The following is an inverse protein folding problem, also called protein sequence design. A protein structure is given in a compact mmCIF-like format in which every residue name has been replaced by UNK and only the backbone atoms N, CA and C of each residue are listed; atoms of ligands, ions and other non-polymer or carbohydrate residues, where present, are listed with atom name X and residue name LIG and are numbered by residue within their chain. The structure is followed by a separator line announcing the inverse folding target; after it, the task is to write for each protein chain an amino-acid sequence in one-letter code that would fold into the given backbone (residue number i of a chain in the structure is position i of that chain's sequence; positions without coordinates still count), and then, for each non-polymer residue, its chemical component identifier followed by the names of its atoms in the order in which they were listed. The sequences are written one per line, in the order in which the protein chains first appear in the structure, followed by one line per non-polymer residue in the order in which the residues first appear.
data_IF_041122823780
#
_entry.id   IF_041122823780
#
_cell.length_a   1.000
_cell.length_b   1.000
_cell.length_c   1.000
_cell.angle_alpha   90.00
_cell.angle_beta   90.00
_cell.angle_gamma   90.00
#
_symmetry.space_group_name_H-M   'P 1'
#
loop_
_entity.id
_entity.type
_entity.pdbx_description
1 polymer ?
#
# COMPACT_ATOMS: atom_id res chain seq x y z
N UNK A 1 -8.45 -35.87 -32.06
CA UNK A 1 -7.82 -36.60 -30.75
C UNK A 1 -6.38 -35.65 -30.57
N UNK A 2 -6.33 -34.31 -30.01
CA UNK A 2 -4.97 -33.83 -30.30
C UNK A 2 -4.71 -34.02 -28.00
N UNK A 3 -3.04 -34.17 -28.12
CA UNK A 3 -3.14 -33.76 -26.80
C UNK A 3 -2.09 -32.53 -27.13
N UNK A 4 -1.88 -32.19 -25.27
CA UNK A 4 -1.31 -30.89 -24.83
C UNK A 4 -1.20 -30.81 -23.22
N UNK A 5 -0.44 -30.85 -22.55
CA UNK A 5 0.65 -30.54 -22.64
C UNK A 5 1.13 -30.34 -21.08
N UNK A 6 1.96 -30.72 -20.47
CA UNK A 6 2.34 -30.19 -19.02
C UNK A 6 2.92 -29.26 -18.92
N UNK A 7 2.80 -28.17 -18.08
CA UNK A 7 3.69 -26.89 -18.08
C UNK A 7 3.19 -26.03 -16.72
N UNK A 8 4.01 -27.11 -15.48
CA UNK A 8 4.39 -26.77 -14.59
C UNK A 8 5.69 -25.92 -14.57
N UNK A 9 5.61 -24.89 -14.82
CA UNK A 9 6.72 -23.99 -14.91
C UNK A 9 6.97 -23.12 -13.60
N UNK A 10 8.12 -23.36 -12.75
CA UNK A 10 8.84 -22.46 -11.49
C UNK A 10 9.17 -21.44 -12.28
N UNK A 11 9.20 -19.77 -12.32
CA UNK A 11 9.69 -18.89 -12.47
C UNK A 11 9.66 -17.83 -10.80
N UNK A 12 10.87 -17.49 -11.10
CA UNK A 12 11.07 -16.90 -9.60
C UNK A 12 10.41 -15.59 -9.59
N UNK A 13 10.40 -14.78 -8.34
CA UNK A 13 9.15 -13.64 -7.90
C UNK A 13 10.25 -12.55 -8.45
N UNK A 14 9.95 -11.83 -9.83
CA UNK A 14 10.99 -10.92 -10.17
C UNK A 14 10.33 -9.49 -9.15
N UNK A 15 10.68 -9.61 -7.98
CA UNK A 15 10.23 -7.99 -7.29
C UNK A 15 11.04 -6.94 -7.83
N UNK A 16 10.00 -6.33 -8.93
CA UNK A 16 10.26 -5.27 -9.53
C UNK A 16 9.54 -4.04 -8.61
N UNK A 17 10.24 -3.55 -7.93
CA UNK A 17 9.50 -2.44 -7.33
C UNK A 17 9.63 -1.14 -7.87
N UNK A 18 9.16 -0.57 -8.59
CA UNK A 18 8.63 0.48 -9.10
C UNK A 18 7.65 1.11 -8.35
N UNK A 19 7.71 1.77 -7.41
CA UNK A 19 6.47 2.53 -7.00
C UNK A 19 6.26 3.66 -7.63
N UNK A 20 5.27 3.80 -8.03
CA UNK A 20 4.52 5.12 -8.70
C UNK A 20 4.07 5.76 -7.49
N UNK A 21 4.60 7.00 -7.19
CA UNK A 21 4.02 8.29 -6.39
C UNK A 21 3.25 8.99 -6.92
N UNK A 22 1.85 9.00 -6.71
CA UNK A 22 1.36 10.01 -8.02
C UNK A 22 1.37 11.91 -6.79
N UNK A 23 1.85 12.77 -6.84
CA UNK A 23 1.88 13.86 -6.47
C UNK A 23 0.64 14.29 -6.81
N UNK A 24 0.00 15.26 -6.35
CA UNK A 24 -0.90 16.10 -6.57
C UNK A 24 -0.97 17.37 -6.15
N UNK A 25 -0.06 18.08 -7.09
CA UNK A 25 -0.48 20.16 -6.53
C UNK A 25 -1.75 20.42 -6.72
N UNK A 26 -2.37 20.66 -5.73
CA UNK A 26 -3.53 21.41 -5.97
C UNK A 26 -3.58 22.76 -6.36
N UNK A 27 -2.21 23.67 -6.63
CA UNK A 27 -2.24 24.86 -7.00
C UNK A 27 -2.11 25.04 -8.33
N UNK A 28 -2.01 24.05 -9.25
CA UNK A 28 -1.46 23.97 -10.55
C UNK A 28 -2.24 22.43 -11.50
N UNK A 29 -3.05 21.99 -10.24
CA UNK A 29 -3.85 20.57 -11.04
C UNK A 29 -2.53 19.85 -11.96
N UNK A 30 -1.65 19.68 -11.23
CA UNK A 30 -0.76 19.21 -12.40
C UNK A 30 -0.22 17.51 -11.43
N UNK A 31 -0.51 16.56 -12.44
CA UNK A 31 0.29 15.33 -11.61
C UNK A 31 2.07 14.73 -11.91
N UNK A 32 2.55 14.91 -11.44
CA UNK A 32 4.22 13.86 -11.34
C UNK A 32 4.08 12.55 -10.73
N UNK A 33 4.61 11.98 -11.49
CA UNK A 33 4.97 10.22 -10.84
C UNK A 33 6.65 10.25 -9.98
N UNK A 34 6.34 9.92 -8.99
CA UNK A 34 7.49 9.47 -8.60
C UNK A 34 8.18 8.16 -8.36
N UNK A 35 9.16 7.41 -9.16
CA UNK A 35 9.79 6.03 -9.22
C UNK A 35 10.77 5.93 -8.08
N UNK A 36 10.37 5.09 -7.14
CA UNK A 36 11.57 4.62 -6.23
C UNK A 36 11.54 3.12 -6.96
N UNK A 37 13.12 3.06 -7.05
CA UNK A 37 13.93 1.98 -7.06
C UNK A 37 14.33 1.49 -5.63
N UNK A 38 14.43 0.07 -4.93
CA UNK A 38 15.07 -0.46 -3.99
C UNK A 38 15.52 -1.98 -4.16
N UNK A 39 16.70 -1.70 -4.75
CA UNK A 39 17.59 -2.72 -4.96
C UNK A 39 18.88 -2.75 -4.10
N UNK A 40 19.12 -4.32 -3.45
CA UNK A 40 20.35 -4.17 -3.01
C UNK A 40 21.55 -4.41 -3.41
N UNK A 41 21.89 -3.22 -3.24
CA UNK A 41 23.60 -2.99 -3.88
C UNK A 41 24.21 -4.75 -3.54
N UNK A 42 24.43 -5.99 -3.66
CA UNK A 42 25.06 -6.83 -4.34
C UNK A 42 24.30 -7.88 -4.75
N UNK A 43 24.39 -8.86 -5.62
CA UNK A 43 24.08 -10.21 -6.00
C UNK A 43 22.44 -10.28 -7.00
N UNK A 44 22.38 -9.14 -7.35
CA UNK A 44 21.34 -9.45 -8.98
C UNK A 44 21.93 -10.33 -10.17
N UNK A 45 22.07 -12.04 -9.97
CA UNK A 45 22.68 -12.47 -10.54
C UNK A 45 22.32 -12.24 -12.03
N UNK A 46 23.14 -11.90 -13.16
CA UNK A 46 23.04 -11.76 -14.47
C UNK A 46 21.31 -12.46 -14.63
N UNK A 47 20.37 -11.99 -14.94
CA UNK A 47 19.14 -12.57 -15.38
C UNK A 47 18.59 -12.14 -15.23
N UNK A 48 17.78 -10.95 -14.40
CA UNK A 48 16.96 -10.12 -14.26
C UNK A 48 16.69 -8.60 -15.21
N UNK A 49 17.00 -8.64 -16.15
CA UNK A 49 16.54 -7.37 -16.91
C UNK A 49 17.05 -5.99 -16.62
N UNK A 50 16.84 -5.85 -15.43
CA UNK A 50 17.62 -4.30 -14.38
C UNK A 50 18.79 -3.47 -14.72
N UNK A 51 19.47 -3.87 -15.47
CA UNK A 51 20.83 -3.38 -15.87
C UNK A 51 20.39 -1.97 -16.22
N UNK A 52 21.28 -1.23 -16.51
CA UNK A 52 21.31 -0.23 -16.63
C UNK A 52 20.08 1.06 -17.79
N UNK A 53 20.09 -0.11 -18.69
CA UNK A 53 19.08 -0.11 -19.74
C UNK A 53 17.79 0.67 -19.28
N UNK A 54 17.23 -0.18 -18.68
CA UNK A 54 15.97 0.51 -17.77
C UNK A 54 15.62 1.63 -17.19
N UNK A 55 16.91 2.15 -16.64
CA UNK A 55 16.79 3.27 -15.77
C UNK A 55 17.02 4.71 -16.63
N UNK A 56 17.25 4.54 -17.77
CA UNK A 56 16.97 5.65 -18.62
C UNK A 56 15.76 5.65 -19.25
N UNK A 57 15.59 4.82 -19.23
CA UNK A 57 14.31 4.62 -20.49
C UNK A 57 13.09 5.29 -19.03
N UNK A 58 13.13 4.83 -17.83
CA UNK A 58 12.25 5.77 -16.92
C UNK A 58 12.51 7.38 -16.68
N UNK A 59 14.21 7.33 -16.53
CA UNK A 59 14.54 8.87 -16.67
C UNK A 59 13.90 9.97 -17.30
N UNK A 60 13.36 8.77 -19.03
CA UNK A 60 13.03 9.71 -20.42
C UNK A 60 11.37 9.68 -20.32
N UNK A 61 10.50 9.26 -19.23
CA UNK A 61 9.38 9.73 -19.37
C UNK A 61 9.16 10.83 -18.57
N UNK A 62 7.93 11.06 -18.98
CA UNK A 62 7.09 12.81 -18.91
C UNK A 62 6.77 12.59 -17.27
N UNK A 63 7.28 13.96 -16.43
CA UNK A 63 6.56 14.31 -14.99
C UNK A 63 7.44 12.65 -14.62
N UNK A 64 8.35 12.37 -14.96
CA UNK A 64 8.97 10.82 -13.83
C UNK A 64 9.78 11.89 -13.01
N UNK A 65 10.09 11.50 -11.49
CA UNK A 65 11.23 11.80 -10.79
C UNK A 65 11.46 10.07 -10.49
N UNK A 66 13.02 10.28 -10.77
CA UNK A 66 13.38 8.88 -10.03
C UNK A 66 14.55 9.33 -8.87
N UNK A 67 14.10 8.36 -8.14
CA UNK A 67 14.47 8.57 -6.78
C UNK A 67 15.20 7.02 -6.07
N UNK A 68 16.57 7.06 -5.87
CA UNK A 68 17.22 5.93 -5.16
C UNK A 68 17.04 5.71 -3.71
N UNK A 69 16.43 4.50 -3.50
CA UNK A 69 16.63 4.42 -2.38
C UNK A 69 17.81 3.73 -0.87
N UNK A 70 18.75 4.65 -0.43
CA UNK A 70 19.84 3.94 0.11
C UNK A 70 19.95 2.97 1.41
N UNK A 71 20.18 1.94 1.01
CA UNK A 71 20.27 0.86 2.26
C UNK A 71 21.56 0.67 3.14
N UNK A 72 22.50 1.49 2.93
CA UNK A 72 23.17 2.04 3.64
C UNK A 72 22.89 2.70 5.11
N UNK A 73 21.50 3.53 4.86
CA UNK A 73 21.06 4.06 6.39
C UNK A 73 20.41 3.03 7.33
N UNK A 74 19.99 2.01 6.68
CA UNK A 74 18.85 1.53 7.34
C UNK A 74 19.82 -0.05 7.85
N UNK A 75 19.05 -1.09 8.73
CA UNK A 75 19.61 -2.14 9.12
C UNK A 75 19.83 -3.11 8.11
N UNK A 76 21.14 -3.95 8.29
CA UNK A 76 21.07 -5.00 7.21
C UNK A 76 19.84 -5.96 6.72
N UNK A 77 19.06 -6.24 7.84
CA UNK A 77 17.93 -6.93 7.19
C UNK A 77 16.93 -6.66 5.91
N UNK A 78 16.78 -4.92 5.42
CA UNK A 78 16.37 -4.24 4.84
C UNK A 78 16.95 -4.53 3.67
N UNK A 79 17.59 -5.27 3.25
CA UNK A 79 18.24 -5.84 1.79
C UNK A 79 17.45 -6.93 1.42
N UNK A 80 16.90 -8.07 2.68
CA UNK A 80 15.95 -8.70 2.19
C UNK A 80 14.74 -8.17 1.47
N UNK A 81 14.56 -7.70 0.50
CA UNK A 81 13.08 -7.36 -0.10
C UNK A 81 11.89 -7.83 0.08
N UNK A 82 11.90 -9.66 0.27
CA UNK A 82 10.98 -10.25 0.51
C UNK A 82 10.11 -9.03 1.84
N UNK A 83 10.84 -8.72 2.82
CA UNK A 83 10.51 -8.59 4.10
C UNK A 83 9.21 -7.17 3.82
N UNK A 84 9.46 -6.53 2.39
CA UNK A 84 9.32 -5.41 2.99
C UNK A 84 9.09 -4.14 3.59
N UNK A 85 10.55 -4.12 4.57
CA UNK A 85 10.61 -3.16 5.23
C UNK A 85 11.12 -2.02 4.53
N UNK A 86 11.45 -2.02 3.24
CA UNK A 86 12.16 -0.53 2.46
C UNK A 86 10.77 0.35 2.44
N UNK A 87 9.56 -0.47 2.44
CA UNK A 87 8.37 0.56 2.36
C UNK A 87 8.46 1.82 3.28
N UNK A 88 8.97 1.80 4.05
CA UNK A 88 9.49 2.85 5.04
C UNK A 88 10.01 4.14 4.49
N UNK A 89 10.34 4.06 3.13
CA UNK A 89 10.37 4.93 1.89
C UNK A 89 9.10 5.97 2.14
N UNK A 90 7.89 5.50 2.46
CA UNK A 90 6.71 6.27 2.52
C UNK A 90 6.75 7.47 3.51
N UNK A 91 7.87 7.13 4.56
CA UNK A 91 8.45 8.25 5.65
C UNK A 91 9.27 9.37 4.85
N UNK A 92 10.07 8.89 4.16
CA UNK A 92 10.99 9.54 3.55
C UNK A 92 10.28 10.66 2.34
N UNK A 93 9.35 10.08 1.41
CA UNK A 93 8.24 10.51 0.48
C UNK A 93 7.42 11.76 1.58
N UNK A 94 6.41 11.36 2.36
CA UNK A 94 6.22 12.35 3.27
C UNK A 94 7.01 13.84 4.02
N UNK A 95 8.33 13.97 4.12
CA UNK A 95 9.08 14.92 4.15
C UNK A 95 8.59 15.56 3.35
N UNK A 96 8.41 15.34 2.33
CA UNK A 96 8.77 16.10 1.12
C UNK A 96 7.45 16.45 -0.03
N UNK A 97 6.59 15.47 0.31
CA UNK A 97 4.95 15.67 -0.77
C UNK A 97 4.15 15.80 0.71
N UNK A 98 3.08 16.24 0.59
CA UNK A 98 1.75 16.04 1.54
C UNK A 98 1.06 15.39 1.28
N UNK A 99 1.02 14.99 -0.06
CA UNK A 99 -0.52 14.19 -0.61
C UNK A 99 0.31 13.44 -2.18
N UNK A 100 0.24 11.74 -1.94
CA UNK A 100 0.52 10.97 -3.27
C UNK A 100 -0.18 9.50 -3.05
N UNK A 101 0.02 9.33 -4.02
CA UNK A 101 -0.76 7.54 -4.05
C UNK A 101 0.33 6.93 -4.26
N UNK A 102 0.86 5.33 -3.32
CA UNK A 102 1.84 4.36 -3.45
C UNK A 102 0.84 2.89 -3.55
N UNK A 103 1.36 2.69 -4.55
CA UNK A 103 1.12 1.18 -4.90
C UNK A 103 2.28 0.45 -5.45
N UNK A 104 1.51 -0.81 -6.05
CA UNK A 104 2.53 -2.06 -6.37
C UNK A 104 3.17 -1.51 -7.90
N UNK A 105 3.80 -2.35 -8.28
CA UNK A 105 3.91 -1.91 -10.05
C UNK A 105 2.83 -2.29 -11.39
N UNK A 106 2.22 -3.53 -10.84
CA UNK A 106 1.13 -4.46 -10.79
C UNK A 106 0.20 -3.53 -11.05
N UNK A 107 -0.17 -2.70 -10.33
CA UNK A 107 -1.19 -1.58 -10.42
C UNK A 107 -1.93 -0.72 -11.55
N UNK A 108 -2.41 -0.61 -11.71
CA UNK A 108 -3.03 0.63 -12.56
C UNK A 108 -4.18 1.38 -11.76
N UNK A 109 -4.15 2.93 -12.02
CA UNK A 109 -5.41 3.38 -11.58
C UNK A 109 -6.49 4.11 -12.61
N UNK A 110 -7.25 4.07 -11.99
CA UNK A 110 -8.26 4.62 -13.32
C UNK A 110 -8.10 6.52 -13.34
N UNK A 111 -8.37 7.04 -14.11
CA UNK A 111 -8.29 8.02 -14.45
C UNK A 111 -9.48 8.85 -13.75
N UNK A 112 -10.48 8.34 -12.94
CA UNK A 112 -11.51 9.11 -12.04
C UNK A 112 -10.65 9.00 -10.24
N UNK A 113 -9.60 8.24 -10.17
CA UNK A 113 -9.73 8.14 -8.67
C UNK A 113 -8.86 9.17 -7.98
N UNK A 114 -7.91 9.60 -8.84
CA UNK A 114 -7.27 10.60 -8.17
C UNK A 114 -8.44 12.16 -8.00
N UNK A 115 -9.32 12.10 -8.43
CA UNK A 115 -10.11 12.84 -7.83
C UNK A 115 -10.97 12.47 -6.45
N UNK A 116 -11.49 11.52 -6.79
CA UNK A 116 -12.40 11.06 -6.12
C UNK A 116 -12.07 10.36 -4.73
N UNK A 117 -10.47 10.10 -4.50
CA UNK A 117 -9.95 10.03 -3.42
C UNK A 117 -9.67 10.76 -2.28
N UNK A 118 -9.05 11.92 -2.65
CA UNK A 118 -9.23 13.20 -2.11
C UNK A 118 -10.38 14.12 -1.29
N UNK A 119 -11.38 13.83 -2.80
CA UNK A 119 -12.54 14.45 -1.85
C UNK A 119 -13.28 13.74 -1.30
N UNK A 120 -12.74 12.41 -1.01
CA UNK A 120 -13.43 11.71 -0.17
C UNK A 120 -12.70 11.84 1.14
N UNK A 121 -11.58 11.98 1.03
CA UNK A 121 -10.76 12.12 2.44
C UNK A 121 -10.35 13.80 3.47
N UNK A 122 -11.20 14.54 1.92
CA UNK A 122 -11.16 15.68 2.56
C UNK A 122 -12.71 15.80 3.01
N UNK A 123 -14.10 15.39 2.90
CA UNK A 123 -15.17 14.99 3.36
C UNK A 123 -15.08 14.38 4.30
N UNK A 124 -14.22 13.69 4.60
CA UNK A 124 -13.95 12.78 6.10
C UNK A 124 -14.63 11.21 5.92
N UNK A 125 -15.01 10.69 4.83
CA UNK A 125 -15.11 9.80 4.10
C UNK A 125 -14.56 8.30 4.50
N UNK A 126 -13.40 8.47 3.84
CA UNK A 126 -12.33 8.08 4.46
C UNK A 126 -10.82 8.53 5.08
N UNK A 127 -9.80 7.23 5.60
CA UNK A 127 -9.05 8.07 5.73
C UNK A 127 -7.81 8.64 5.36
N UNK A 128 -7.09 9.10 5.14
CA UNK A 128 -5.87 9.31 4.38
C UNK A 128 -4.37 8.21 4.41
N UNK A 129 -4.54 7.42 4.89
CA UNK A 129 -3.79 6.29 5.23
C UNK A 129 -4.37 5.02 4.60
N UNK A 130 -4.82 4.15 3.94
CA UNK A 130 -5.75 3.02 3.65
C UNK A 130 -5.43 2.48 2.73
N UNK A 131 -5.76 1.16 2.56
CA UNK A 131 -5.96 0.08 1.65
C UNK A 131 -7.24 -0.19 1.23
N UNK A 132 -7.54 -0.45 0.13
CA UNK A 132 -8.60 -0.66 -0.68
C UNK A 132 -9.37 -1.69 -1.73
N UNK A 133 -7.85 -2.52 -1.88
CA UNK A 133 -8.24 -3.60 -2.39
C UNK A 133 -8.94 -4.98 -1.67
N UNK A 134 -9.49 -5.44 -1.74
CA UNK A 134 -10.10 -6.57 -0.45
C UNK A 134 -9.09 -8.00 -0.71
N UNK A 135 -8.71 -8.34 0.27
CA UNK A 135 -8.25 -9.87 -0.04
C UNK A 135 -9.55 -10.62 0.19
N UNK A 136 -8.85 -12.16 0.04
CA UNK A 136 -10.02 -13.44 0.16
C UNK A 136 -9.75 -13.62 1.36
N UNK A 137 -9.20 -14.13 2.44
CA UNK A 137 -8.82 -14.16 3.41
C UNK A 137 -8.53 -12.71 4.41
N UNK A 138 -8.39 -13.26 6.05
CA UNK A 138 -8.29 -12.19 6.95
C UNK A 138 -6.92 -11.99 6.94
N UNK A 139 -6.46 -10.88 7.80
CA UNK A 139 -5.31 -10.65 8.67
C UNK A 139 -4.60 -11.75 8.96
N UNK A 140 -5.63 -11.88 10.02
CA UNK A 140 -5.23 -13.01 11.00
C UNK A 140 -4.34 -14.69 10.34
N UNK A 141 -5.33 -15.01 9.09
CA UNK A 141 -4.57 -16.22 8.50
C UNK A 141 -3.82 -15.97 7.61
N UNK A 142 -2.75 -14.73 7.30
CA UNK A 142 -1.58 -14.72 7.27
C UNK A 142 -0.59 -13.44 7.93
N UNK A 143 -0.69 -13.89 9.48
CA UNK A 143 0.37 -13.16 10.26
C UNK A 143 1.05 -14.29 10.52
N UNK A 144 2.01 -14.33 11.05
CA UNK A 144 3.04 -14.83 11.85
C UNK A 144 2.57 -14.17 13.63
N UNK A 145 3.04 -14.77 14.58
CA UNK A 145 2.41 -14.61 15.68
C UNK A 145 3.31 -13.72 16.47
N UNK A 146 4.88 -13.58 15.87
CA UNK A 146 5.34 -12.89 16.76
C UNK A 146 5.55 -11.31 15.96
N UNK A 147 4.61 -11.19 15.06
CA UNK A 147 4.13 -9.37 15.19
C UNK A 147 3.68 -9.33 16.09
N UNK A 148 2.45 -10.11 16.72
CA UNK A 148 1.83 -9.76 17.95
C UNK A 148 2.46 -9.30 19.30
N UNK A 149 3.71 -9.56 19.53
CA UNK A 149 4.49 -9.47 20.18
C UNK A 149 4.70 -7.75 20.39
N UNK A 150 4.49 -7.22 19.36
CA UNK A 150 4.82 -5.73 19.20
C UNK A 150 3.67 -5.06 18.90
N UNK A 151 2.59 -5.56 18.22
CA UNK A 151 1.10 -4.99 18.00
C UNK A 151 0.10 -5.79 18.45
N UNK A 152 0.06 -5.81 19.72
CA UNK A 152 -1.18 -6.79 20.54
C UNK A 152 -2.40 -6.41 20.16
N UNK A 153 -3.09 -7.33 19.55
CA UNK A 153 -4.38 -7.45 18.83
C UNK A 153 -5.07 -8.44 19.29
N UNK A 154 -6.58 -8.88 20.13
CA UNK A 154 -7.46 -9.55 19.65
C UNK A 154 -7.55 -10.42 18.50
N UNK A 155 -7.85 -12.05 18.89
CA UNK A 155 -8.03 -12.19 17.48
C UNK A 155 -9.27 -12.15 16.63
N UNK A 156 -10.44 -11.97 17.50
CA UNK A 156 -11.23 -11.19 17.04
C UNK A 156 -11.70 -10.12 15.78
N UNK A 157 -10.66 -8.80 16.49
CA UNK A 157 -10.09 -8.30 15.48
C UNK A 157 -9.41 -8.55 14.26
N UNK A 158 -8.95 -9.58 14.37
CA UNK A 158 -7.39 -10.12 13.49
C UNK A 158 -8.53 -10.74 12.31
N UNK A 159 -9.75 -11.42 12.48
CA UNK A 159 -10.37 -11.79 11.63
C UNK A 159 -11.50 -11.06 10.52
N UNK A 160 -11.24 -9.72 10.99
CA UNK A 160 -10.71 -8.92 9.80
C UNK A 160 -10.36 -8.86 8.56
N UNK A 161 -11.23 -8.95 7.50
CA UNK A 161 -10.61 -9.00 6.06
C UNK A 161 -9.32 -8.09 5.92
N UNK A 162 -8.55 -8.35 4.86
CA UNK A 162 -7.28 -7.99 4.57
C UNK A 162 -7.27 -7.07 3.61
N UNK A 163 -6.57 -5.77 3.49
CA UNK A 163 -6.93 -4.87 2.48
C UNK A 163 -5.41 -4.57 1.97
N UNK A 164 -5.10 -4.43 0.69
CA UNK A 164 -3.74 -4.67 -0.06
C UNK A 164 -3.77 -3.42 -0.73
N UNK A 165 -2.74 -3.15 -1.19
CA UNK A 165 -2.26 -2.57 -3.23
C UNK A 165 -2.08 -1.16 -3.37
N UNK A 166 -3.10 -0.25 -2.94
CA UNK A 166 -3.15 1.19 -3.23
C UNK A 166 -3.28 1.82 -1.48
N UNK A 167 -2.22 2.44 -1.38
CA UNK A 167 -2.56 3.17 -0.44
C UNK A 167 -2.60 4.73 -0.97
N UNK A 168 -3.49 5.96 -0.52
CA UNK A 168 -3.11 7.12 -1.29
C UNK A 168 -2.93 7.32 0.41
N UNK A 169 -1.91 8.35 0.32
CA UNK A 169 -1.52 9.48 1.57
C UNK A 169 -1.35 10.17 1.62
N UNK A 170 -1.81 11.29 2.69
CA UNK A 170 -2.30 13.03 3.13
C UNK A 170 -1.36 12.99 4.21
N UNK A 171 -0.86 13.74 4.10
CA UNK A 171 0.10 14.36 5.61
C UNK A 171 -1.04 14.63 6.56
N UNK A 172 -1.48 14.24 7.56
CA UNK A 172 -2.30 14.26 8.76
C UNK A 172 -1.64 13.78 10.03
N UNK A 173 -2.08 14.04 11.19
CA UNK A 173 -1.42 13.55 12.75
C UNK A 173 -2.23 11.93 12.46
N UNK A 174 -3.12 11.50 11.73
CA UNK A 174 -3.24 10.04 11.70
C UNK A 174 -2.30 9.95 10.95
N UNK A 175 -1.88 9.83 10.18
CA UNK A 175 -1.21 9.21 8.80
C UNK A 175 0.45 9.37 9.49
N UNK A 176 0.61 10.33 10.09
CA UNK A 176 2.37 10.67 10.87
C UNK A 176 2.45 9.74 12.29
N UNK A 177 1.10 9.35 12.82
CA UNK A 177 1.32 8.35 14.28
C UNK A 177 1.06 6.75 13.41
N UNK A 178 0.44 6.90 12.56
CA UNK A 178 0.43 5.33 11.59
C UNK A 178 2.23 4.75 10.94
N UNK A 179 2.33 5.75 10.08
CA UNK A 179 3.82 5.77 9.68
C UNK A 179 4.78 5.30 10.81
N UNK A 180 4.52 6.26 11.82
CA UNK A 180 5.30 6.16 12.81
C UNK A 180 5.65 4.50 13.64
N UNK A 181 4.48 4.36 14.01
CA UNK A 181 4.28 2.65 14.04
C UNK A 181 4.91 1.38 12.92
N UNK A 182 4.28 1.89 11.74
CA UNK A 182 4.93 0.99 10.71
C UNK A 182 6.78 1.24 10.78
N UNK A 183 7.35 2.48 10.81
CA UNK A 183 8.69 2.41 10.83
C UNK A 183 9.21 2.06 11.79
N UNK A 184 8.80 1.99 13.56
CA UNK A 184 9.22 1.25 14.08
C UNK A 184 9.26 -0.19 14.04
N UNK A 185 8.53 -0.71 13.77
CA UNK A 185 8.34 -1.91 13.26
C UNK A 185 9.46 -2.80 12.37
N UNK A 186 9.28 -1.38 10.81
CA UNK A 186 10.09 -2.18 9.91
C UNK A 186 11.36 -2.01 10.28
N UNK A 187 11.92 -0.99 11.14
CA UNK A 187 13.32 -1.00 11.56
C UNK A 187 13.88 -2.17 12.39
N UNK A 188 12.71 -3.22 12.91
CA UNK A 188 13.00 -4.13 14.03
C UNK A 188 12.84 -5.34 13.15
N UNK A 189 13.70 -6.24 13.12
CA UNK A 189 13.78 -7.61 12.05
C UNK A 189 12.66 -8.46 12.62
N UNK A 190 12.45 -8.77 13.94
CA UNK A 190 11.44 -9.46 14.14
C UNK A 190 10.31 -8.74 14.79
N UNK A 191 9.90 -8.09 14.26
CA UNK A 191 8.57 -6.91 14.40
C UNK A 191 7.81 -7.48 12.67
N UNK A 192 8.52 -7.01 11.69
CA UNK A 192 7.97 -7.37 10.56
C UNK A 192 8.35 -8.69 9.36
N UNK A 193 9.11 -9.32 9.88
CA UNK A 193 9.89 -10.10 10.12
C UNK A 193 10.26 -11.36 10.47
N UNK A 194 8.83 -11.90 11.73
CA UNK A 194 9.61 -12.46 13.10
C UNK A 194 10.36 -14.39 12.38
N UNK A 195 10.60 -14.47 13.82
CA UNK A 195 11.81 -15.88 13.09
C UNK A 195 10.06 -17.09 12.65
N UNK A 196 10.57 -17.40 11.31
CA UNK A 196 9.68 -18.56 10.47
C UNK A 196 8.68 -17.79 10.08
N UNK A 197 8.33 -16.58 9.71
CA UNK A 197 7.68 -15.98 8.70
C UNK A 197 8.05 -16.37 7.04
N UNK A 198 7.26 -17.05 6.56
CA UNK A 198 6.88 -17.10 5.06
C UNK A 198 6.66 -16.56 4.11
N UNK A 199 6.75 -16.47 2.62
CA UNK A 199 5.61 -15.41 2.12
C UNK A 199 5.16 -16.46 1.47
N UNK A 200 5.27 -17.89 0.93
CA UNK A 200 4.24 -19.01 0.51
C UNK A 200 3.02 -18.63 1.57
N UNK A 201 2.10 -18.78 1.09
CA UNK A 201 0.60 -19.72 1.92
C UNK A 201 0.11 -21.04 1.62
N UNK A 202 0.25 -21.63 2.79
CA UNK A 202 -0.52 -22.94 2.19
C UNK A 202 -2.05 -22.78 2.87
N UNK A 203 -3.09 -23.34 1.57
CA UNK A 203 -4.28 -22.78 1.61
C UNK A 203 -5.22 -23.97 2.12
N UNK A 204 -5.73 -23.78 3.35
CA UNK A 204 -6.40 -25.15 3.87
C UNK A 204 -7.23 -23.97 4.72
N UNK A 205 -8.46 -24.63 5.22
CA UNK A 205 -9.90 -24.56 5.70
C UNK A 205 -10.31 -23.17 4.71
N UNK A 206 -10.67 -22.20 6.23
CA UNK A 206 -11.62 -21.52 6.23
C UNK A 206 -10.61 -20.19 5.85
N UNK A 207 -10.69 -19.47 4.69
CA UNK A 207 -9.39 -18.43 5.14
C UNK A 207 -10.01 -17.16 5.93
N UNK A 208 -10.69 -17.31 6.19
CA UNK A 208 -11.06 -15.91 7.23
C UNK A 208 -10.59 -16.16 8.89
N UNK A 209 -10.94 -17.84 8.88
CA UNK A 209 -10.41 -17.42 10.44
C UNK A 209 -9.19 -18.75 10.76
N UNK A 210 -8.75 -19.61 9.99
CA UNK A 210 -7.77 -20.39 9.57
C UNK A 210 -6.25 -19.22 9.25
N UNK A 211 -5.56 -20.58 9.93
CA UNK A 211 -4.21 -19.92 9.53
C UNK A 211 -3.80 -20.25 8.53
N UNK A 212 -3.09 -19.35 7.85
CA UNK A 212 -2.47 -20.55 6.02
C UNK A 212 -0.91 -20.10 6.00
N UNK A 213 -0.41 -20.09 7.25
CA UNK A 213 0.85 -20.55 7.63
C UNK A 213 1.92 -20.11 6.63
N UNK A 214 1.87 -18.74 6.63
CA UNK A 214 2.43 -17.54 5.75
C UNK A 214 2.84 -16.26 6.58
N UNK A 215 3.18 -15.13 6.35
CA UNK A 215 3.06 -13.95 6.66
C UNK A 215 3.60 -12.99 5.02
N UNK A 216 2.39 -11.99 5.43
CA UNK A 216 2.39 -10.53 4.49
C UNK A 216 2.28 -9.49 5.52
N UNK A 217 3.75 -9.33 5.79
CA UNK A 217 4.61 -8.49 5.57
C UNK A 217 4.16 -7.25 6.19
N UNK A 218 4.42 -6.27 4.90
CA UNK A 218 3.88 -4.34 5.46
C UNK A 218 2.36 -4.67 5.03
N UNK A 219 1.64 -5.81 4.24
CA UNK A 219 -0.27 -5.89 4.41
C UNK A 219 -1.09 -6.01 5.76
N UNK A 220 -0.24 -6.82 6.32
CA UNK A 220 -0.53 -7.40 7.71
C UNK A 220 -0.33 -5.83 8.97
N UNK A 221 0.35 -5.37 8.89
CA UNK A 221 0.97 -3.99 9.60
C UNK A 221 -0.14 -3.28 9.41
N UNK A 222 -0.21 -2.63 8.23
CA UNK A 222 -1.02 -2.01 7.34
C UNK A 222 -2.47 -1.84 8.51
N UNK A 223 -3.19 -3.14 8.14
CA UNK A 223 -4.45 -3.44 8.57
C UNK A 223 -4.02 -3.63 9.81
N UNK A 224 -3.18 -4.17 10.73
CA UNK A 224 -3.11 -4.26 12.09
C UNK A 224 -3.35 -2.64 12.98
N UNK A 225 -2.23 -1.89 12.61
CA UNK A 225 -2.58 -0.19 12.64
C UNK A 225 -3.37 0.17 12.55
N UNK A 226 -4.22 -0.22 11.15
CA UNK A 226 -5.68 0.58 11.21
C UNK A 226 -6.94 -0.19 12.39
N UNK A 227 -6.64 -1.54 12.24
CA UNK A 227 -7.33 -2.10 13.68
C UNK A 227 -7.05 -2.05 14.57
N UNK A 228 -6.11 -1.36 14.95
CA UNK A 228 -5.50 -0.88 16.56
C UNK A 228 -6.53 0.61 16.64
N UNK A 229 -6.23 1.36 15.75
CA UNK A 229 -7.02 2.76 15.58
C UNK A 229 -8.47 2.51 15.54
N UNK A 230 -9.30 1.42 15.03
CA UNK A 230 -10.41 1.19 15.13
C UNK A 230 -11.21 0.80 16.39
N UNK A 231 -10.10 0.31 16.74
CA UNK A 231 -10.61 -0.34 18.01
C UNK A 231 -10.09 0.12 19.59
N UNK A 232 -9.23 1.15 19.03
CA UNK A 232 -8.72 2.21 20.72
C UNK A 232 -9.37 2.43 21.36
N UNK A 233 -9.44 2.17 22.75
CA UNK A 233 -10.79 3.03 24.06
C UNK A 233 -10.72 3.92 23.93
N UNK A 234 -9.44 4.73 23.86
CA UNK A 234 -9.57 6.41 23.97
C UNK A 234 -9.86 6.59 22.30
N UNK A 235 -9.17 6.32 21.14
CA UNK A 235 -9.01 7.21 19.87
C UNK A 235 -10.61 6.99 19.47
N UNK A 236 -11.14 5.76 19.97
CA UNK A 236 -12.83 5.06 18.75
C UNK A 236 -12.87 5.45 17.37
N UNK A 237 -11.43 4.95 17.38
CA UNK A 237 -11.45 5.25 15.42
C UNK A 237 -12.86 5.02 14.72
N UNK A 238 -13.62 4.02 15.29
CA UNK A 238 -14.69 3.50 14.26
C UNK A 238 -15.70 4.24 14.86
N UNK A 239 -16.28 5.28 15.78
CA UNK A 239 -17.01 5.98 16.33
C UNK A 239 -16.40 7.82 15.21
N UNK A 240 -14.96 8.27 15.28
CA UNK A 240 -14.80 8.98 14.42
C UNK A 240 -14.60 9.30 12.64
N UNK A 241 -15.08 7.92 12.46
CA UNK A 241 -15.59 7.49 10.90
C UNK A 241 -16.83 7.56 10.85
N UNK A 242 -17.67 7.06 11.62
CA UNK A 242 -19.19 7.29 11.70
C UNK A 242 -19.34 5.79 11.05
N UNK A 243 -18.72 4.79 11.49
CA UNK A 243 -18.95 2.93 11.48
C UNK A 243 -19.99 2.75 12.12
N UNK A 244 -19.93 3.47 13.33
CA UNK A 244 -20.86 3.27 14.62
C UNK A 244 -21.34 4.22 15.01
N UNK A 245 -22.15 4.58 15.96
CA UNK A 245 -22.84 5.95 16.54
C UNK A 245 -22.18 5.59 18.23
N UNK A 246 -21.95 4.52 18.78
CA UNK A 246 -22.17 4.15 20.74
C UNK A 246 -20.91 3.48 20.16
N UNK A 247 -20.08 3.61 21.09
CA UNK A 247 -18.91 2.90 21.40
C UNK A 247 -19.46 1.22 22.41
N UNK A 248 -19.02 0.01 22.28
CA UNK A 248 -19.51 -1.28 22.80
C UNK A 248 -18.11 -1.89 22.74
N UNK A 249 -18.35 -3.33 23.75
CA UNK A 249 -17.27 -3.94 23.76
C UNK A 249 -17.78 -5.42 23.23
N UNK A 250 -17.08 -6.47 23.48
CA UNK A 250 -17.41 -8.05 23.39
C UNK A 250 -17.47 -8.33 21.72
N UNK A 251 -18.44 -9.47 21.78
CA UNK A 251 -17.62 -10.17 19.85
C UNK A 251 -19.04 -9.15 18.66
N UNK A 252 -19.87 -8.96 19.96
CA UNK A 252 -20.66 -8.35 18.43
C UNK A 252 -20.56 -6.92 18.40
N UNK A 253 -20.51 -6.35 19.05
CA UNK A 253 -19.44 -5.08 18.95
C UNK A 253 -18.50 -5.03 17.71
N UNK A 254 -17.31 -5.91 17.92
CA UNK A 254 -16.02 -6.02 16.99
C UNK A 254 -16.68 -6.28 15.91
N UNK A 255 -17.99 -7.46 15.39
CA UNK A 255 -18.59 -7.86 14.37
C UNK A 255 -19.61 -6.68 13.65
N UNK A 256 -20.32 -6.03 14.64
CA UNK A 256 -20.63 -4.64 13.82
C UNK A 256 -19.25 -3.88 13.13
N UNK A 257 -18.40 -3.04 14.03
CA UNK A 257 -17.75 -2.19 13.45
C UNK A 257 -16.71 -3.02 11.81
N UNK A 258 -16.57 -4.33 12.36
CA UNK A 258 -15.70 -4.87 11.00
C UNK A 258 -16.79 -5.18 9.76
N UNK A 259 -18.28 -5.33 9.96
CA UNK A 259 -19.18 -5.42 8.97
C UNK A 259 -19.13 -4.03 8.08
N UNK A 260 -19.63 -2.22 8.77
CA UNK A 260 -19.41 -1.73 8.76
C UNK A 260 -18.31 -1.06 7.38
N UNK A 261 -17.22 -1.82 8.29
CA UNK A 261 -16.15 -1.13 7.82
C UNK A 261 -15.74 -1.79 6.19
N UNK A 262 -16.22 -3.01 6.08
CA UNK A 262 -15.89 -3.70 5.12
C UNK A 262 -16.93 -3.44 4.13
N UNK A 263 -18.34 -3.04 4.65
CA UNK A 263 -19.16 -2.18 3.41
C UNK A 263 -18.74 -1.46 2.95
N UNK A 264 -18.47 -0.54 3.87
CA UNK A 264 -17.96 0.87 2.64
C UNK A 264 -16.63 0.65 2.66
N UNK A 265 -15.38 -0.16 2.62
CA UNK A 265 -14.06 -0.30 1.71
C UNK A 265 -14.25 -1.08 0.79
N UNK A 266 -15.17 -2.15 0.58
CA UNK A 266 -15.52 -3.19 -0.74
C UNK A 266 -16.14 -1.88 -1.52
N UNK A 267 -16.98 -1.33 -0.99
CA UNK A 267 -18.06 0.09 -1.65
C UNK A 267 -16.47 1.04 -2.57
N UNK A 268 -15.86 1.25 -1.64
CA UNK A 268 -14.32 1.80 -2.49
C UNK A 268 -13.85 1.28 -3.25
N UNK A 269 -13.41 0.16 -3.01
CA UNK A 269 -13.50 -1.27 -3.23
C UNK A 269 -13.34 -1.34 -4.79
N UNK A 270 -14.54 -1.67 -5.45
CA UNK A 270 -15.42 -1.75 -6.10
C UNK A 270 -15.12 -0.30 -7.30
N UNK A 271 -14.76 0.71 -7.05
CA UNK A 271 -14.35 1.80 -7.92
C UNK A 271 -13.21 1.75 -8.52
N UNK A 272 -12.25 0.50 -7.55
CA UNK A 272 -10.74 -0.06 -8.25
C UNK A 272 -10.49 -1.22 -9.04
N UNK A 273 -10.30 -0.55 -10.19
CA UNK A 273 -10.90 -1.73 -11.68
C UNK A 273 -8.66 -1.72 -11.39
N UNK A 274 -8.33 -3.02 -10.68
CA UNK A 274 -6.98 -3.50 -10.18
C UNK A 274 -7.04 -4.68 -11.63
N UNK A 275 -6.50 -4.15 -12.78
CA UNK A 275 -6.05 -4.82 -13.92
C UNK A 275 -5.22 -6.03 -13.97
N UNK A 276 -4.78 -7.07 -13.83
CA UNK A 276 -3.54 -7.82 -13.44
C UNK A 276 -3.04 -7.62 -14.72
N UNK A 277 -1.59 -7.12 -14.74
CA UNK A 277 -0.89 -7.10 -15.92
C UNK A 277 -1.18 -8.21 -16.72
N UNK A 278 -1.70 -8.85 -17.80
CA UNK A 278 -1.65 -9.79 -18.75
C UNK A 278 -1.77 -9.71 -20.06
N UNK A 279 -2.23 -8.33 -20.27
CA UNK A 279 -2.49 -8.20 -21.77
C UNK A 279 -2.59 -7.11 -22.49
N UNK A 280 -1.96 -5.87 -22.13
CA UNK A 280 -1.88 -4.83 -22.38
C UNK A 280 -0.51 -3.99 -22.49
N UNK A 281 0.11 -3.48 -23.99
CA UNK A 281 1.18 -3.26 -24.17
C UNK A 281 1.30 -1.56 -23.08
N UNK A 282 2.66 -1.00 -23.03
CA UNK A 282 3.08 0.04 -22.07
C UNK A 282 2.26 1.06 -22.59
N UNK A 283 1.59 1.78 -21.84
CA UNK A 283 0.38 2.88 -22.53
C UNK A 283 2.13 4.62 -22.46
N UNK A 284 3.06 4.11 -23.29
CA UNK A 284 3.91 5.13 -23.55
C UNK A 284 3.04 6.79 -23.71
N UNK A 285 3.33 7.23 -23.02
CA UNK A 285 2.64 9.36 -22.66
C UNK A 285 3.67 9.99 -23.19
N UNK A 286 3.11 10.10 -24.56
CA UNK A 286 4.26 11.03 -25.25
C UNK A 286 4.26 12.29 -23.96
N UNK A 287 5.44 13.00 -24.29
CA UNK A 287 5.40 14.35 -23.49
C UNK A 287 4.61 15.18 -24.73
N UNK A 288 3.44 15.90 -23.83
CA UNK A 288 3.22 17.27 -24.35
C UNK A 288 4.12 18.05 -24.41
N UNK A 289 4.04 18.78 -25.46
CA UNK A 289 4.63 19.82 -25.14
C UNK A 289 4.03 20.68 -24.30
N UNK A 290 5.22 21.42 -23.47
CA UNK A 290 4.47 22.56 -22.49
C UNK A 290 3.50 23.96 -23.03
N UNK A 291 2.37 23.49 -22.76
CA UNK A 291 1.43 24.40 -23.13
C UNK A 291 2.24 25.84 -22.52
N UNK A 292 2.22 26.77 -23.58
CA UNK A 292 2.72 28.07 -23.37
C UNK A 292 2.46 29.03 -22.42
N UNK A 293 3.30 29.83 -21.91
CA UNK A 293 2.33 30.61 -20.97
C UNK A 293 1.88 31.66 -21.52
N UNK A 294 0.43 31.40 -20.77
CA UNK A 294 -0.49 32.84 -20.37
C UNK A 294 -1.74 32.40 -19.67
N UNK A 295 -2.28 31.56 -19.16
CA UNK A 295 -2.72 31.21 -17.77
C UNK A 295 -2.79 31.59 -16.64
N UNK A 296 -1.45 32.53 -16.38
CA UNK A 296 -1.56 33.01 -14.41
C UNK A 296 -2.57 34.07 -14.25
N UNK A 297 -3.86 34.02 -15.07
CA UNK A 297 -4.47 35.08 -14.54
C UNK A 297 -6.12 34.90 -13.73
N UNK A 298 -6.66 33.80 -13.14
CA UNK A 298 -7.63 33.63 -12.71
C UNK A 298 -7.53 32.13 -11.90
N UNK A 299 -7.11 31.87 -10.92
CA UNK A 299 -7.20 31.16 -9.19
C UNK A 299 -6.45 31.82 -8.28
N UNK A 300 -6.68 33.19 -7.85
CA UNK A 300 -6.43 33.96 -6.54
C UNK A 300 -7.63 33.95 -5.55
N UNK A 301 -8.36 33.42 -5.95
CA UNK A 301 -9.89 33.60 -4.79
C UNK A 301 -10.34 32.39 -3.74
N UNK A 302 -9.62 31.13 -4.08
CA UNK A 302 -10.43 30.21 -3.12
C UNK A 302 -9.38 29.27 -2.71
N UNK A 303 -9.66 29.45 -1.49
CA UNK A 303 -8.51 28.77 -0.38
C UNK A 303 -7.86 29.30 0.42
N UNK A 304 -8.63 29.80 1.19
CA UNK A 304 -8.04 30.03 3.29
C UNK A 304 -8.54 28.96 3.13
#
# INVERSE_FOLDING_TARGET
MRKRGLGGLVVGAVVFLIFLGYRIDYKYDTFSQLVVRSDPLKEIKEGCGCQGENINEIQSWCNVEYRKFDYANYPPHFRNLLSYAFKIVIAEILRTERNFFFYDSSVRLDDNLHKMIPKAIKEGKILPFMNFNAAWHSVYATLANGTLDYIPLPNEVLYAREYQSILFISDSAYTRRFIRWFSLCALTEDCISPKGAIVNCTLHGDPLHDKMNCHRYDQNLWNMIHLEFLFHPIERGAISLGLIDKWGNGTEFIRNVLRERDSRYLWWGSKFLVVRAGSQTPIKVECAEQANSSTTAVLKEILL
#
